data_IF_373415576809
#
_entry.id   IF_373415576809
#
_cell.length_a   1.000
_cell.length_b   1.000
_cell.length_c   1.000
_cell.angle_alpha   90.00
_cell.angle_beta   90.00
_cell.angle_gamma   90.00
#
_symmetry.space_group_name_H-M   'P 1'
#
loop_
_entity.id
_entity.type
_entity.pdbx_description
1 polymer ?
#
# COMPACT_ATOMS: atom_id res chain seq x y z
N UNK A 1 -14.94 -7.20 -9.98
CA UNK A 1 -13.32 -6.69 -9.73
C UNK A 1 -12.30 -7.88 -9.71
N UNK A 2 -11.54 -7.46 -10.88
CA UNK A 2 -10.93 -8.76 -10.76
C UNK A 2 -9.28 -8.42 -9.57
N UNK A 3 -8.83 -10.01 -8.89
CA UNK A 3 -8.25 -9.67 -7.64
C UNK A 3 -6.90 -9.66 -8.12
N UNK A 4 -5.97 -8.66 -7.72
CA UNK A 4 -4.90 -9.00 -7.82
C UNK A 4 -4.17 -11.21 -7.64
N UNK A 5 -3.70 -11.29 -8.85
CA UNK A 5 -2.89 -12.59 -8.67
C UNK A 5 -1.95 -12.52 -8.03
N UNK A 6 -1.64 -13.66 -7.08
CA UNK A 6 -0.34 -13.65 -5.96
C UNK A 6 1.17 -13.45 -7.22
N UNK A 7 0.90 -14.54 -8.40
CA UNK A 7 2.02 -14.82 -8.95
C UNK A 7 2.53 -13.00 -9.81
N UNK A 8 1.11 -12.49 -9.93
CA UNK A 8 1.83 -10.90 -10.82
C UNK A 8 2.27 -10.00 -9.09
N UNK A 9 1.97 -10.01 -8.12
CA UNK A 9 2.66 -9.40 -6.68
C UNK A 9 3.84 -9.86 -6.44
N UNK A 10 3.95 -11.25 -6.81
CA UNK A 10 5.64 -11.93 -6.53
C UNK A 10 6.59 -11.39 -7.10
N UNK A 11 6.10 -11.23 -8.75
CA UNK A 11 6.86 -10.84 -9.82
C UNK A 11 7.36 -9.27 -9.34
N UNK A 12 6.72 -8.28 -9.12
CA UNK A 12 6.86 -7.02 -8.79
C UNK A 12 7.69 -6.86 -7.43
N UNK A 13 7.54 -7.54 -6.54
CA UNK A 13 8.44 -7.83 -5.34
C UNK A 13 9.84 -8.31 -5.69
N UNK A 14 9.87 -9.40 -6.54
CA UNK A 14 11.22 -9.54 -6.86
C UNK A 14 11.81 -8.76 -7.75
N UNK A 15 11.17 -7.86 -8.79
CA UNK A 15 11.87 -6.76 -9.41
C UNK A 15 12.34 -5.53 -8.09
N UNK A 16 11.11 -5.64 -7.60
CA UNK A 16 11.72 -4.80 -6.63
C UNK A 16 12.75 -4.76 -5.40
N UNK A 17 12.74 -6.08 -5.22
CA UNK A 17 13.97 -6.45 -3.84
C UNK A 17 15.26 -6.29 -4.85
N UNK A 18 15.64 -6.66 -6.10
CA UNK A 18 16.51 -6.71 -7.23
C UNK A 18 16.95 -5.00 -7.42
N UNK A 19 16.62 -4.23 -7.14
CA UNK A 19 16.65 -2.75 -7.25
C UNK A 19 16.65 -1.93 -6.10
N UNK A 20 16.33 -2.83 -5.07
CA UNK A 20 17.10 -2.31 -3.68
C UNK A 20 18.38 -2.57 -3.09
N UNK A 21 19.36 -2.83 -3.98
CA UNK A 21 20.94 -2.70 -4.10
C UNK A 21 20.97 -0.85 -4.33
N UNK A 22 19.99 -0.36 -4.96
CA UNK A 22 20.05 1.47 -4.99
C UNK A 22 19.50 2.11 -3.69
N UNK A 23 20.49 2.63 -3.53
CA UNK A 23 20.31 3.52 -2.03
C UNK A 23 19.38 4.39 -2.24
N UNK A 24 18.82 5.27 -3.19
CA UNK A 24 18.06 5.76 -3.67
C UNK A 24 16.73 5.55 -3.80
N UNK A 25 16.78 3.98 -4.22
CA UNK A 25 15.39 3.69 -4.85
C UNK A 25 14.22 3.67 -4.22
N UNK A 26 14.12 3.56 -2.92
CA UNK A 26 12.83 3.66 -1.80
C UNK A 26 12.32 5.41 -1.91
N UNK A 27 13.11 6.07 -2.06
CA UNK A 27 12.61 7.66 -2.28
C UNK A 27 12.12 7.71 -3.57
N UNK A 28 12.63 7.40 -4.54
CA UNK A 28 12.21 7.71 -5.76
C UNK A 28 10.94 7.11 -5.98
N UNK A 29 10.95 5.73 -5.78
CA UNK A 29 9.26 4.69 -5.78
C UNK A 29 8.26 5.90 -4.82
N UNK A 30 9.06 6.94 -3.50
CA UNK A 30 7.90 7.41 -3.07
C UNK A 30 7.41 8.51 -3.63
N UNK A 31 8.14 9.33 -4.46
CA UNK A 31 8.34 10.03 -5.36
C UNK A 31 7.57 10.15 -6.25
N UNK A 32 7.58 8.87 -6.86
CA UNK A 32 6.92 8.67 -8.29
C UNK A 32 5.27 8.38 -7.78
N UNK A 33 5.58 7.60 -6.93
CA UNK A 33 3.81 7.53 -5.82
C UNK A 33 3.01 8.60 -5.57
N UNK A 34 3.43 9.68 -4.76
CA UNK A 34 2.99 10.77 -4.72
C UNK A 34 2.48 11.88 -5.35
N UNK A 35 3.61 11.94 -6.98
CA UNK A 35 3.37 12.37 -7.92
C UNK A 35 2.21 12.28 -8.63
N UNK A 36 1.44 11.16 -8.96
CA UNK A 36 0.42 10.35 -9.09
C UNK A 36 -1.15 10.25 -7.81
N UNK A 37 -0.52 9.98 -6.65
CA UNK A 37 -1.52 9.85 -5.54
C UNK A 37 -1.01 11.23 -4.41
N UNK A 38 -1.27 12.13 -4.46
CA UNK A 38 -1.06 13.09 -3.88
C UNK A 38 -1.65 13.24 -2.31
N UNK A 39 -2.83 12.63 -2.32
CA UNK A 39 -3.54 12.42 -0.87
C UNK A 39 -3.04 11.54 -0.37
N UNK A 40 -2.22 10.87 -0.82
CA UNK A 40 -1.90 9.54 0.54
C UNK A 40 -0.59 10.20 1.31
N UNK A 41 0.17 10.98 1.07
CA UNK A 41 0.86 11.40 1.76
C UNK A 41 0.56 12.00 3.18
N UNK A 42 -0.48 13.08 2.44
CA UNK A 42 -1.25 13.58 3.57
C UNK A 42 -1.80 12.91 4.30
N UNK A 43 -3.05 11.85 3.99
CA UNK A 43 -3.45 11.33 4.64
C UNK A 43 -2.74 9.84 5.78
N UNK A 44 -1.08 9.51 5.47
CA UNK A 44 -0.30 8.84 6.24
C UNK A 44 0.09 9.79 7.07
N UNK A 45 0.82 10.91 6.45
CA UNK A 45 1.32 11.88 7.84
C UNK A 45 -0.16 12.48 8.66
N UNK A 46 -0.89 12.31 8.72
CA UNK A 46 -1.68 12.41 9.73
C UNK A 46 -2.20 11.31 10.98
N UNK A 47 -1.13 10.35 10.89
CA UNK A 47 -0.47 9.53 11.83
C UNK A 47 0.81 9.32 12.11
N UNK A 48 1.45 10.36 12.22
CA UNK A 48 2.45 10.50 12.13
C UNK A 48 3.09 10.70 13.78
N UNK A 49 2.62 10.79 14.51
CA UNK A 49 2.61 11.17 15.96
C UNK A 49 2.61 9.09 16.66
N UNK A 50 2.01 8.62 16.10
CA UNK A 50 1.85 7.30 16.38
C UNK A 50 2.42 5.96 15.47
N UNK A 51 3.73 6.36 14.14
CA UNK A 51 3.62 5.92 13.29
C UNK A 51 4.99 6.08 12.87
N UNK A 52 5.95 7.20 13.12
CA UNK A 52 7.13 7.98 13.51
C UNK A 52 7.78 8.26 11.80
N UNK A 53 8.25 9.07 11.52
CA UNK A 53 9.12 9.05 10.15
C UNK A 53 9.28 7.61 9.29
N UNK A 54 9.89 7.00 9.50
CA UNK A 54 10.49 6.11 9.14
C UNK A 54 9.39 4.98 8.64
N UNK A 55 8.52 4.47 9.29
CA UNK A 55 7.22 3.64 9.52
C UNK A 55 6.06 4.62 7.85
N UNK A 56 5.85 5.95 7.99
CA UNK A 56 5.09 6.27 6.67
C UNK A 56 6.17 6.18 5.38
N UNK A 57 7.49 5.91 5.65
CA UNK A 57 7.78 5.87 4.57
C UNK A 57 7.76 4.33 3.75
N UNK A 58 7.64 4.16 4.93
CA UNK A 58 7.52 2.35 4.55
C UNK A 58 6.07 2.19 3.75
N UNK A 59 5.22 2.80 4.81
CA UNK A 59 3.73 2.55 4.31
C UNK A 59 3.78 3.22 2.95
N UNK A 60 4.48 4.54 2.08
CA UNK A 60 4.34 4.78 1.23
C UNK A 60 5.26 4.27 0.38
N UNK A 61 6.17 3.37 0.61
CA UNK A 61 6.89 2.54 -0.46
C UNK A 61 6.24 1.16 -0.58
N UNK A 62 5.37 0.62 0.23
CA UNK A 62 4.64 -0.53 -0.08
C UNK A 62 3.08 -0.07 -0.99
N UNK A 63 2.73 0.54 -0.60
CA UNK A 63 1.77 1.52 -1.51
C UNK A 63 1.83 1.60 -2.85
N UNK A 64 3.38 1.87 -3.28
CA UNK A 64 3.94 1.56 -4.48
C UNK A 64 4.00 0.77 -4.86
N UNK A 65 4.26 -0.14 -4.27
CA UNK A 65 4.34 -1.56 -4.71
C UNK A 65 2.99 -2.51 -5.12
N UNK A 66 1.79 -2.25 -3.98
CA UNK A 66 0.33 -2.30 -4.39
C UNK A 66 0.31 -1.47 -5.50
N UNK A 67 0.27 -0.61 -6.06
CA UNK A 67 -0.35 0.26 -7.02
C UNK A 67 0.07 -0.08 -8.23
N UNK A 68 1.74 -0.88 -8.34
CA UNK A 68 2.17 -1.61 -9.47
C UNK A 68 1.74 -2.69 -9.30
N UNK A 69 1.50 -3.72 -9.08
CA UNK A 69 0.89 -4.68 -8.87
C UNK A 69 -0.39 -4.61 -9.17
N UNK A 70 -1.59 -3.65 -8.93
CA UNK A 70 -2.88 -3.29 -9.17
C UNK A 70 -2.47 -3.04 -10.89
N UNK A 71 -1.73 -2.41 -11.46
CA UNK A 71 -1.54 -1.75 -12.89
C UNK A 71 -1.12 -3.04 -13.72
N UNK A 72 -0.39 -3.89 -13.31
CA UNK A 72 -0.32 -5.17 -13.92
C UNK A 72 -0.81 -6.18 -14.08
N UNK A 73 -2.16 -6.14 -12.55
CA UNK A 73 -3.00 -7.19 -13.17
C UNK A 73 -4.60 -6.90 -13.89
N UNK A 74 -4.07 -5.55 -14.33
CA UNK A 74 -5.99 -4.80 -14.72
C UNK A 74 -5.10 -4.02 -15.72
N UNK A 75 -3.90 -3.88 -16.16
CA UNK A 75 -3.67 -3.30 -17.45
C UNK A 75 -3.54 -1.76 -17.12
N UNK A 76 -4.24 -1.15 -16.09
CA UNK A 76 -4.11 0.10 -16.01
C UNK A 76 -3.78 0.82 -14.75
N UNK A 77 -2.96 2.18 -15.12
CA UNK A 77 -2.62 2.35 -13.59
C UNK A 77 -3.54 3.31 -12.46
N UNK A 78 -3.87 3.21 -11.48
CA UNK A 78 -5.22 3.59 -10.07
C UNK A 78 -5.34 5.15 -10.44
N UNK A 79 -6.31 5.28 -10.49
CA UNK A 79 -6.89 6.80 -10.57
C UNK A 79 -6.43 7.26 -9.30
N UNK A 80 -6.45 8.66 -9.44
CA UNK A 80 -5.85 9.15 -8.06
C UNK A 80 -6.85 9.39 -6.87
N UNK A 81 -6.55 8.92 -5.42
CA UNK A 81 -7.41 8.46 -4.93
C UNK A 81 -7.92 9.98 -3.74
N UNK A 82 -9.10 10.20 -3.69
CA UNK A 82 -9.44 11.51 -2.69
C UNK A 82 -9.23 10.85 -1.55
N UNK A 83 -9.79 11.58 -0.51
CA UNK A 83 -10.16 11.39 1.04
C UNK A 83 -11.24 11.31 0.77
N UNK A 84 -12.49 11.08 0.48
CA UNK A 84 -13.26 10.74 0.41
C UNK A 84 -13.34 9.09 -0.06
N UNK A 85 -12.50 8.82 -0.63
CA UNK A 85 -12.56 7.74 -1.17
C UNK A 85 -12.18 6.54 -0.18
N UNK A 86 -10.79 7.40 0.43
CA UNK A 86 -10.20 6.72 1.13
C UNK A 86 -11.04 6.43 2.66
N UNK A 87 -11.84 7.51 3.14
CA UNK A 87 -13.01 7.43 4.24
C UNK A 87 -13.91 6.06 4.11
N UNK A 88 -14.06 5.96 2.65
CA UNK A 88 -15.15 4.70 2.20
C UNK A 88 -14.15 3.77 2.09
N UNK A 89 -13.17 3.71 1.91
CA UNK A 89 -12.36 2.31 1.91
C UNK A 89 -11.73 2.04 3.67
N UNK A 90 -11.70 2.72 4.37
CA UNK A 90 -11.69 2.75 6.09
C UNK A 90 -13.26 1.85 6.48
N UNK A 91 -14.34 2.58 5.99
CA UNK A 91 -15.41 1.96 6.80
C UNK A 91 -15.96 0.55 6.12
N UNK A 92 -15.30 0.69 4.88
CA UNK A 92 -15.61 -0.82 3.97
C UNK A 92 -14.68 -2.06 4.68
N UNK A 93 -13.11 -1.43 4.73
CA UNK A 93 -12.16 -2.74 5.09
C UNK A 93 -11.36 -1.95 6.42
N UNK A 94 -12.55 -2.06 7.46
CA UNK A 94 -11.67 -1.22 8.48
C UNK A 94 -10.57 -1.92 9.50
N UNK A 95 -10.12 -3.62 8.96
CA UNK A 95 -9.42 -3.98 9.37
C UNK A 95 -8.54 -4.96 8.38
N UNK A 96 -7.38 -5.33 8.50
CA UNK A 96 -6.66 -6.15 7.07
C UNK A 96 -7.22 -7.31 7.04
N UNK A 97 -7.90 -8.26 8.07
CA UNK A 97 -8.96 -9.57 8.10
C UNK A 97 -10.50 -9.14 6.72
N UNK A 98 -10.32 -7.80 7.09
CA UNK A 98 -11.56 -7.42 5.66
C UNK A 98 -11.28 -7.38 4.32
N UNK A 99 -10.06 -6.69 4.80
CA UNK A 99 -9.30 -6.81 3.40
C UNK A 99 -8.54 -7.47 2.69
N UNK A 100 -8.37 -9.27 3.54
CA UNK A 100 -7.76 -10.50 2.93
C UNK A 100 -8.64 -10.97 2.59
N UNK A 101 -10.29 -10.77 3.01
CA UNK A 101 -11.26 -11.83 2.32
C UNK A 101 -11.59 -11.20 0.38
N UNK A 102 -11.04 -9.89 0.38
CA UNK A 102 -11.44 -9.36 -1.03
C UNK A 102 -10.27 -9.56 -1.85
N UNK A 103 -8.82 -9.40 -0.94
CA UNK A 103 -7.66 -9.23 -1.58
C UNK A 103 -6.66 -10.12 -0.46
N UNK A 104 -6.80 -11.24 -0.71
CA UNK A 104 -5.67 -12.18 -0.29
C UNK A 104 -4.35 -12.15 -0.77
N UNK A 105 -3.84 -11.53 -1.85
CA UNK A 105 -2.42 -11.52 -2.09
C UNK A 105 -2.11 -10.48 -1.24
N UNK A 106 -2.72 -9.07 -1.50
CA UNK A 106 -2.08 -8.08 -1.17
C UNK A 106 -2.16 -7.84 0.44
N UNK A 107 -3.26 -8.62 1.45
CA UNK A 107 -3.75 -8.72 2.63
C UNK A 107 -1.99 -9.65 2.77
N UNK A 108 -1.69 -10.73 2.47
CA UNK A 108 -0.54 -11.29 2.90
C UNK A 108 0.56 -10.39 3.20
N UNK A 109 0.96 -10.02 1.29
CA UNK A 109 2.11 -9.23 1.64
C UNK A 109 2.21 -7.79 2.74
N UNK A 110 0.89 -7.26 2.89
CA UNK A 110 1.04 -6.29 3.89
C UNK A 110 1.35 -6.99 5.34
N UNK A 111 0.54 -7.72 5.18
CA UNK A 111 0.98 -8.64 6.73
C UNK A 111 2.48 -8.97 6.97
N UNK A 112 2.94 -9.13 6.25
CA UNK A 112 4.28 -9.99 5.80
C UNK A 112 5.39 -8.58 6.17
N UNK A 113 4.77 -7.73 5.34
CA UNK A 113 6.24 -6.72 5.35
C UNK A 113 6.06 -5.17 6.46
N UNK A 114 4.39 -5.45 6.82
CA UNK A 114 4.89 -4.48 7.82
C UNK A 114 4.05 -4.93 9.10
N UNK A 115 3.33 -6.20 9.55
CA UNK A 115 2.85 -6.41 10.48
C UNK A 115 3.66 -7.32 11.42
N UNK A 116 4.46 -7.97 10.75
CA UNK A 116 5.45 -9.27 10.94
C UNK A 116 6.64 -8.16 11.07
N UNK A 117 7.53 -7.28 10.71
CA UNK A 117 8.44 -6.54 10.69
C UNK A 117 8.17 -5.61 11.66
N UNK A 118 7.39 -4.90 11.92
CA UNK A 118 7.17 -4.09 13.02
C UNK A 118 6.18 -4.32 13.95
N UNK A 119 6.50 -5.02 14.45
CA UNK A 119 5.48 -5.91 16.02
C UNK A 119 5.24 -4.55 16.84
N UNK A 120 3.88 -4.74 17.23
CA UNK A 120 3.33 -3.83 18.18
C UNK A 120 2.01 -3.32 17.29
N UNK A 121 1.75 -2.29 18.01
CA UNK A 121 0.36 -0.93 17.78
C UNK A 121 0.87 0.02 16.24
N UNK A 122 2.19 0.31 16.10
CA UNK A 122 2.73 0.60 15.58
C UNK A 122 2.53 -0.01 13.46
N UNK A 123 3.11 -1.29 13.62
CA UNK A 123 2.71 -2.25 12.31
C UNK A 123 1.15 -2.42 12.07
N UNK A 124 0.85 -2.28 13.35
CA UNK A 124 -0.90 -2.90 13.12
C UNK A 124 -1.65 -2.23 12.79
N UNK A 125 -1.11 -0.85 12.89
CA UNK A 125 -1.76 0.56 11.90
C UNK A 125 -1.27 1.12 10.71
N UNK A 126 -0.03 0.73 10.77
CA UNK A 126 0.60 0.87 9.33
C UNK A 126 -0.35 -0.17 8.07
N UNK A 127 0.07 -1.48 9.02
CA UNK A 127 -0.74 -2.49 7.93
C UNK A 127 -2.32 -2.17 7.44
N UNK A 128 -3.60 -1.94 8.92
CA UNK A 128 -4.41 -0.94 8.09
C UNK A 128 -4.66 -0.10 7.36
N UNK A 129 -3.65 0.94 7.19
CA UNK A 129 -3.92 2.57 5.94
C UNK A 129 -3.35 1.73 4.94
N UNK A 130 -2.63 0.55 4.86
CA UNK A 130 -2.03 0.15 3.80
C UNK A 130 -3.70 -0.52 3.19
N UNK A 131 -4.44 -1.37 4.09
CA UNK A 131 -5.11 -2.46 3.64
C UNK A 131 -6.00 -1.17 3.34
N UNK A 132 -6.66 0.10 3.64
CA UNK A 132 -7.31 1.34 3.28
C UNK A 132 -6.80 2.01 2.12
N UNK A 133 -5.43 2.16 1.59
CA UNK A 133 -5.24 2.52 0.22
C UNK A 133 -5.50 1.22 -0.45
N UNK A 134 -5.07 0.15 -0.29
CA UNK A 134 -5.04 -0.79 -1.42
C UNK A 134 -6.72 -1.25 -2.09
N UNK A 135 -7.69 -0.96 -0.96
CA UNK A 135 -8.84 -0.61 -0.76
C UNK A 135 -9.48 0.55 -1.57
N UNK A 136 -8.81 1.93 -1.66
CA UNK A 136 -9.27 2.82 -2.32
C UNK A 136 -8.69 2.81 -3.69
N UNK A 137 -7.82 2.10 -3.68
CA UNK A 137 -6.84 2.12 -5.30
C UNK A 137 -7.84 1.20 -6.11
N UNK A 138 -8.34 0.24 -5.52
CA UNK A 138 -9.23 -0.84 -6.64
C UNK A 138 -10.50 -0.31 -6.67
N UNK A 139 -10.78 0.08 -5.84
CA UNK A 139 -12.36 0.78 -6.21
C UNK A 139 -12.49 2.01 -7.58
N UNK A 140 -10.95 2.66 -7.65
CA UNK A 140 -10.98 3.09 -8.57
C UNK A 140 -10.10 2.69 -9.91
N UNK A 141 -9.70 1.99 -9.85
CA UNK A 141 -9.23 0.37 -10.85
C UNK A 141 -10.12 -0.17 -12.07
#
# INVERSE_FOLDING_TARGET
MARVPEQTLEKVVTEVSQKMVDADYIGRRVDELIAVQPNLMQYVVAHKSELGVELIVQVLFHAAIMAQGLELATGASPLPVSFVDLDAAANATPTLERFSEAEPALANFVYNNLVVETPGPAGQLAGKLLAHIGRAMLDKS
#
